data_IF_615384009926
#
_entry.id   IF_615384009926
#
_cell.length_a   1.000
_cell.length_b   1.000
_cell.length_c   1.000
_cell.angle_alpha   90.00
_cell.angle_beta   90.00
_cell.angle_gamma   90.00
#
_symmetry.space_group_name_H-M   'P 1'
#
loop_
_entity.id
_entity.type
_entity.pdbx_description
1 polymer ?
#
# COMPACT_ATOMS: atom_id res chain seq x y z
N UNK A 1 -15.39 -5.65 -3.09
CA UNK A 1 -14.95 -5.21 -1.59
C UNK A 1 -13.75 -4.94 -1.28
N UNK A 2 -14.10 -4.92 0.08
CA UNK A 2 -13.37 -4.46 0.58
C UNK A 2 -12.23 -5.68 1.97
N UNK A 3 -10.97 -5.50 1.58
CA UNK A 3 -10.71 -7.43 2.11
C UNK A 3 -9.56 -6.82 3.04
N UNK A 4 -9.38 -7.54 3.89
CA UNK A 4 -8.36 -6.93 5.52
C UNK A 4 -7.68 -8.21 5.21
N UNK A 5 -6.35 -8.52 6.05
CA UNK A 5 -5.45 -9.69 6.91
C UNK A 5 -5.74 -9.09 8.12
N UNK A 6 -6.47 -10.04 9.30
CA UNK A 6 -6.71 -9.49 10.54
C UNK A 6 -6.28 -11.47 11.54
N UNK A 7 -5.82 -10.33 12.99
CA UNK A 7 -5.86 -11.76 13.85
C UNK A 7 -6.98 -11.44 14.99
N UNK A 8 -7.70 -12.29 15.88
CA UNK A 8 -8.37 -12.25 16.40
C UNK A 8 -7.89 -12.37 17.76
N UNK A 9 -6.25 -12.48 17.73
CA UNK A 9 -5.64 -12.61 19.45
C UNK A 9 -4.59 -12.14 18.53
N UNK A 10 -3.02 -11.97 19.99
CA UNK A 10 -1.48 -12.00 19.74
C UNK A 10 -1.03 -13.36 19.22
N UNK A 11 -2.12 -14.45 19.93
CA UNK A 11 -1.71 -16.34 19.43
C UNK A 11 -2.38 -16.33 17.94
N UNK A 12 -3.43 -16.18 17.19
CA UNK A 12 -3.45 -16.25 15.99
C UNK A 12 -3.23 -16.20 15.16
N UNK A 13 -3.50 -16.96 14.10
CA UNK A 13 -2.82 -17.12 12.45
C UNK A 13 -3.37 -15.99 12.07
N UNK A 14 -2.81 -15.49 11.38
CA UNK A 14 -3.09 -14.68 10.48
C UNK A 14 -4.19 -15.10 9.68
N UNK A 15 -5.22 -14.26 9.19
CA UNK A 15 -6.61 -14.83 8.40
C UNK A 15 -7.07 -13.74 7.78
N UNK A 16 -7.76 -14.07 6.20
CA UNK A 16 -8.00 -13.04 5.23
C UNK A 16 -9.49 -12.88 5.38
N UNK A 17 -9.95 -11.51 5.52
CA UNK A 17 -11.30 -11.30 5.96
C UNK A 17 -11.88 -10.17 4.73
N UNK A 18 -13.24 -9.77 5.05
CA UNK A 18 -13.81 -9.00 4.22
C UNK A 18 -14.53 -7.93 5.12
N UNK A 19 -14.65 -6.87 4.69
CA UNK A 19 -15.34 -5.40 5.66
C UNK A 19 -16.44 -5.84 5.62
N UNK A 20 -17.75 -5.44 6.08
CA UNK A 20 -19.33 -5.97 5.98
C UNK A 20 -19.45 -4.80 7.15
N UNK A 21 -19.96 -3.99 6.91
CA UNK A 21 -19.81 -2.70 7.77
C UNK A 21 -18.89 -2.26 8.93
N UNK A 22 -19.36 -2.88 10.44
CA UNK A 22 -18.66 -2.76 11.24
C UNK A 22 -17.81 -4.18 11.12
N UNK A 23 -18.15 -5.01 10.61
CA UNK A 23 -17.74 -6.62 11.03
C UNK A 23 -16.17 -6.90 10.22
N UNK A 24 -15.89 -7.57 10.59
CA UNK A 24 -14.65 -8.82 9.82
C UNK A 24 -14.76 -10.14 9.37
N UNK A 25 -15.63 -10.36 8.29
CA UNK A 25 -16.12 -11.30 7.56
C UNK A 25 -14.84 -12.53 7.85
N UNK A 26 -15.09 -13.77 8.56
CA UNK A 26 -14.01 -14.45 8.15
C UNK A 26 -13.83 -15.36 7.20
N UNK A 27 -13.17 -15.02 5.45
CA UNK A 27 -13.55 -15.35 4.71
C UNK A 27 -13.60 -17.60 4.09
N UNK A 28 -12.60 -17.69 5.33
CA UNK A 28 -12.35 -19.46 5.73
C UNK A 28 -13.45 -19.52 6.37
N UNK A 29 -13.68 -19.72 7.28
CA UNK A 29 -14.93 -19.23 8.08
C UNK A 29 -15.75 -19.24 7.22
N UNK A 30 -16.56 -18.38 6.88
CA UNK A 30 -17.63 -18.29 6.52
C UNK A 30 -18.15 -18.84 5.11
N UNK A 31 -16.84 -19.37 3.82
CA UNK A 31 -16.94 -20.36 3.37
C UNK A 31 -17.21 -21.58 4.08
N UNK A 32 -16.64 -22.47 4.46
CA UNK A 32 -16.91 -23.34 5.23
C UNK A 32 -18.58 -23.30 6.19
N UNK A 33 -19.29 -22.63 6.31
CA UNK A 33 -20.28 -22.42 6.85
C UNK A 33 -21.48 -22.40 5.70
N UNK A 34 -21.48 -22.15 4.79
CA UNK A 34 -21.79 -21.90 3.62
C UNK A 34 -21.73 -23.05 2.81
N UNK A 35 -20.75 -24.06 2.73
CA UNK A 35 -20.19 -25.00 1.77
C UNK A 35 -19.93 -24.94 1.12
N UNK A 36 -19.32 -23.51 0.64
CA UNK A 36 -18.51 -22.89 -0.51
C UNK A 36 -16.97 -22.66 -0.28
N UNK A 37 -15.70 -23.33 0.10
CA UNK A 37 -14.39 -23.37 0.46
C UNK A 37 -14.38 -22.06 0.23
N UNK A 38 -13.10 -20.97 0.94
CA UNK A 38 -12.87 -19.56 0.34
C UNK A 38 -10.94 -20.49 1.22
N UNK A 39 -10.19 -19.63 0.51
CA UNK A 39 -8.48 -19.70 1.17
C UNK A 39 -9.18 -18.73 2.56
N UNK A 40 -7.97 -19.41 3.15
CA UNK A 40 -7.64 -18.67 4.40
C UNK A 40 -6.30 -16.84 4.42
N UNK A 41 -6.14 -16.92 3.67
CA UNK A 41 -4.59 -16.10 3.07
C UNK A 41 -4.99 -15.26 1.73
N UNK A 42 -4.30 -13.99 1.81
CA UNK A 42 -5.10 -13.17 0.89
C UNK A 42 -4.51 -13.52 -0.62
N UNK A 43 -3.16 -13.99 -0.54
CA UNK A 43 -2.36 -13.92 -1.86
C UNK A 43 -3.24 -15.76 -2.29
N UNK A 44 -3.73 -16.06 -1.59
CA UNK A 44 -3.98 -17.51 -2.47
C UNK A 44 -5.92 -17.20 -2.95
N UNK A 45 -6.27 -16.21 -2.40
CA UNK A 45 -7.34 -15.53 -2.65
C UNK A 45 -7.14 -15.01 -3.86
N UNK A 46 -6.13 -14.05 -4.16
CA UNK A 46 -5.76 -13.02 -5.52
C UNK A 46 -5.93 -14.45 -6.33
N UNK A 47 -4.74 -15.69 -6.08
CA UNK A 47 -4.67 -16.17 -7.17
C UNK A 47 -5.82 -16.93 -7.84
N UNK A 48 -7.04 -17.02 -7.36
CA UNK A 48 -8.29 -17.99 -7.51
C UNK A 48 -8.66 -16.87 -8.99
N UNK A 49 -8.13 -15.48 -9.19
CA UNK A 49 -8.59 -14.85 -9.90
C UNK A 49 -9.76 -13.83 -9.63
N UNK A 50 -10.23 -12.99 -10.70
CA UNK A 50 -11.44 -12.27 -10.78
C UNK A 50 -12.71 -13.01 -10.40
N UNK A 51 -12.83 -14.06 -11.14
CA UNK A 51 -14.29 -14.99 -10.84
C UNK A 51 -14.23 -14.78 -9.25
N UNK A 52 -13.12 -15.53 -8.34
CA UNK A 52 -13.51 -15.45 -6.65
C UNK A 52 -13.94 -14.09 -6.11
N UNK A 53 -13.62 -12.90 -6.69
CA UNK A 53 -13.78 -11.70 -6.15
C UNK A 53 -15.44 -11.47 -6.64
N UNK A 54 -15.94 -12.26 -7.86
CA UNK A 54 -17.18 -11.63 -7.97
C UNK A 54 -17.85 -12.41 -7.32
N UNK A 55 -17.79 -14.09 -7.35
CA UNK A 55 -18.76 -14.91 -6.71
C UNK A 55 -18.61 -14.62 -4.84
N UNK A 56 -17.78 -14.03 -4.18
CA UNK A 56 -17.37 -13.92 -2.81
C UNK A 56 -18.47 -12.79 -2.80
N UNK A 57 -18.33 -11.83 -3.66
CA UNK A 57 -18.89 -10.64 -3.71
C UNK A 57 -20.35 -10.89 -3.44
N UNK A 58 -20.95 -11.36 -3.96
CA UNK A 58 -22.32 -11.84 -4.26
C UNK A 58 -22.51 -12.43 -3.32
N UNK A 59 -21.75 -13.67 -2.30
CA UNK A 59 -21.87 -14.55 -1.41
C UNK A 59 -22.22 -13.90 -0.28
N UNK A 60 -21.35 -12.65 0.00
CA UNK A 60 -21.23 -11.43 1.03
C UNK A 60 -22.76 -10.87 1.02
N UNK A 61 -23.48 -10.52 -0.13
CA UNK A 61 -24.41 -9.39 -0.09
C UNK A 61 -25.49 -10.36 0.07
N UNK A 62 -25.83 -11.42 -0.40
CA UNK A 62 -26.60 -12.14 0.04
C UNK A 62 -26.74 -12.68 1.36
N UNK A 63 -25.96 -12.82 2.10
CA UNK A 63 -25.75 -13.17 4.08
C UNK A 63 -25.60 -11.89 4.61
N UNK A 64 -25.70 -10.79 3.80
CA UNK A 64 -25.25 -9.62 4.35
C UNK A 64 -25.96 -9.21 5.93
N UNK A 65 -27.63 -10.03 5.94
CA UNK A 65 -28.90 -9.26 6.69
C UNK A 65 -28.35 -10.50 8.02
N UNK A 66 -28.07 -11.61 7.55
CA UNK A 66 -27.58 -13.14 8.00
C UNK A 66 -26.95 -13.99 8.29
N UNK A 67 -25.33 -13.13 8.96
CA UNK A 67 -23.96 -13.73 8.57
C UNK A 67 -24.47 -15.00 9.27
N UNK A 68 -23.73 -16.58 8.97
CA UNK A 68 -23.73 -17.74 9.46
C UNK A 68 -22.71 -17.03 11.49
N UNK A 69 -23.54 -18.12 12.53
CA UNK A 69 -22.68 -17.70 13.54
C UNK A 69 -21.56 -18.11 13.59
N UNK A 70 -20.61 -16.84 14.17
CA UNK A 70 -19.05 -17.45 14.70
C UNK A 70 -18.63 -17.32 13.04
N UNK A 71 -18.85 -16.50 12.18
CA UNK A 71 -17.75 -16.65 11.09
C UNK A 71 -17.47 -14.93 10.51
N UNK A 72 -17.96 -13.77 12.09
CA UNK A 72 -17.70 -12.78 11.85
C UNK A 72 -17.25 -11.77 13.28
N UNK A 73 -16.21 -11.39 13.62
CA UNK A 73 -15.89 -10.75 14.51
C UNK A 73 -15.92 -8.87 14.37
N UNK A 74 -16.43 -7.75 15.24
CA UNK A 74 -16.66 -6.57 15.16
C UNK A 74 -14.69 -6.17 14.81
N UNK A 75 -14.98 -5.32 14.00
CA UNK A 75 -13.18 -4.69 13.37
C UNK A 75 -12.38 -4.19 15.05
N UNK A 76 -13.44 -3.85 16.06
CA UNK A 76 -12.89 -2.92 17.47
C UNK A 76 -11.64 -4.20 17.58
N UNK A 77 -12.68 -5.04 17.65
CA UNK A 77 -12.08 -6.78 18.31
C UNK A 77 -11.01 -7.55 18.21
N UNK A 78 -10.29 -6.74 16.81
CA UNK A 78 -9.69 -7.55 15.47
C UNK A 78 -8.00 -7.02 15.92
N UNK A 79 -6.70 -7.56 15.48
CA UNK A 79 -5.45 -6.84 14.80
C UNK A 79 -5.28 -7.20 13.58
N UNK A 80 -6.25 -5.72 12.73
CA UNK A 80 -5.70 -5.40 11.21
C UNK A 80 -4.03 -5.46 11.40
N UNK A 81 -3.67 -6.27 10.21
CA UNK A 81 -2.46 -6.49 9.63
C UNK A 81 -2.52 -5.78 7.90
N UNK A 82 -0.88 -5.53 7.48
CA UNK A 82 -0.87 -5.40 6.40
C UNK A 82 -1.82 -6.15 5.46
N UNK A 83 -2.81 -5.97 4.41
CA UNK A 83 -3.68 -6.64 3.67
C UNK A 83 -2.90 -8.39 2.83
N UNK A 84 -1.50 -7.50 2.87
CA UNK A 84 -0.21 -8.66 2.41
C UNK A 84 0.85 -8.84 3.37
N UNK A 85 0.81 -9.62 4.38
CA UNK A 85 1.68 -9.41 5.12
C UNK A 85 3.14 -9.53 4.87
N UNK A 86 3.57 -10.71 3.80
CA UNK A 86 4.67 -10.88 2.93
C UNK A 86 4.54 -10.96 1.43
N UNK A 87 4.90 -9.69 0.56
CA UNK A 87 4.76 -9.97 -0.96
C UNK A 87 5.40 -11.15 -1.17
N UNK A 88 5.30 -12.00 -2.39
CA UNK A 88 6.30 -12.84 -2.60
C UNK A 88 7.16 -12.50 -3.96
N UNK A 89 7.18 -11.02 -3.79
CA UNK A 89 8.43 -10.32 -4.93
C UNK A 89 8.96 -9.31 -3.63
N UNK A 90 9.73 -8.32 -4.20
CA UNK A 90 9.67 -6.79 -3.67
C UNK A 90 8.34 -6.38 -4.40
N UNK A 91 8.18 -4.87 -3.36
CA UNK A 91 7.46 -4.17 -3.92
C UNK A 91 8.21 -3.38 -4.93
N UNK A 92 7.81 -3.02 -6.10
CA UNK A 92 7.69 -1.93 -7.20
C UNK A 92 7.88 -0.34 -6.56
N UNK A 93 8.28 0.41 -6.59
CA UNK A 93 8.48 1.92 -6.48
C UNK A 93 8.70 2.66 -7.16
N UNK A 94 7.78 3.89 -7.71
CA UNK A 94 7.77 4.62 -8.24
C UNK A 94 8.48 5.91 -8.10
N UNK A 95 9.74 6.47 -8.37
CA UNK A 95 9.92 8.19 -8.19
C UNK A 95 9.29 8.72 -9.28
N UNK A 96 9.54 10.30 -8.40
CA UNK A 96 9.01 11.34 -9.42
C UNK A 96 7.96 11.09 -10.47
N UNK A 97 7.06 10.78 -9.86
CA UNK A 97 5.39 10.49 -10.66
C UNK A 97 4.89 11.75 -10.70
N UNK A 98 4.99 12.52 -9.79
CA UNK A 98 3.93 13.55 -9.70
C UNK A 98 4.53 14.79 -10.16
N UNK A 99 4.31 15.76 -10.70
CA UNK A 99 4.65 16.97 -11.62
C UNK A 99 5.38 18.04 -11.01
N UNK A 100 4.46 18.04 -9.65
CA UNK A 100 5.13 19.57 -8.97
C UNK A 100 6.02 18.59 -7.91
N UNK A 101 6.03 17.23 -7.30
CA UNK A 101 7.31 16.69 -6.87
C UNK A 101 8.68 16.28 -7.31
N UNK A 102 8.08 16.94 -8.81
CA UNK A 102 9.42 16.74 -9.48
C UNK A 102 10.00 17.98 -9.56
N UNK A 103 9.44 19.14 -9.57
CA UNK A 103 9.53 20.63 -9.37
C UNK A 103 10.38 20.74 -7.75
N UNK A 104 9.57 20.27 -6.78
CA UNK A 104 10.44 19.92 -5.51
C UNK A 104 11.21 19.45 -5.01
N UNK A 105 11.53 18.00 -5.45
CA UNK A 105 12.49 17.17 -5.18
C UNK A 105 13.75 17.81 -6.00
N UNK A 106 13.79 18.41 -7.50
CA UNK A 106 14.97 19.23 -7.94
C UNK A 106 15.43 20.28 -7.97
N UNK A 107 15.10 20.97 -6.79
CA UNK A 107 14.99 22.22 -5.58
C UNK A 107 16.05 21.47 -4.46
N UNK A 108 15.64 20.85 -3.66
CA UNK A 108 16.44 20.48 -2.60
C UNK A 108 17.17 18.62 -2.66
N UNK A 109 16.78 18.07 -3.53
CA UNK A 109 17.35 16.89 -3.62
C UNK A 109 18.49 16.50 -5.10
N UNK A 110 18.95 15.67 -4.76
CA UNK A 110 20.38 15.06 -6.15
C UNK A 110 19.39 14.55 -6.91
N UNK A 111 18.51 14.88 -7.82
CA UNK A 111 17.36 14.48 -9.08
C UNK A 111 17.31 15.75 -10.02
N UNK A 112 17.18 15.24 -11.07
CA UNK A 112 17.19 15.96 -12.75
C UNK A 112 15.51 16.87 -12.24
N UNK A 113 15.88 18.19 -12.87
CA UNK A 113 14.82 18.78 -12.91
C UNK A 113 13.80 18.57 -14.50
N UNK A 114 14.34 17.45 -14.91
CA UNK A 114 13.56 17.50 -16.53
C UNK A 114 12.35 16.23 -15.82
N UNK A 115 11.55 16.44 -16.49
CA UNK A 115 10.31 15.45 -16.23
C UNK A 115 10.82 13.97 -16.36
N UNK A 116 10.87 12.67 -15.82
CA UNK A 116 11.04 11.61 -16.23
C UNK A 116 10.24 11.23 -17.49
N UNK A 117 11.02 10.82 -18.47
CA UNK A 117 10.42 10.64 -20.20
C UNK A 117 9.57 8.79 -19.95
N UNK A 118 10.15 7.94 -18.53
CA UNK A 118 9.47 6.93 -18.70
C UNK A 118 9.63 6.33 -17.23
N UNK A 119 8.99 5.64 -16.45
CA UNK A 119 8.74 5.04 -14.73
C UNK A 119 9.90 5.12 -14.22
N UNK A 120 10.46 5.98 -13.26
CA UNK A 120 11.59 5.70 -12.49
C UNK A 120 11.51 4.23 -11.21
N UNK A 121 11.94 3.59 -11.97
CA UNK A 121 11.68 1.67 -10.74
C UNK A 121 12.87 1.92 -9.80
N UNK A 122 12.14 1.51 -8.77
CA UNK A 122 13.30 0.89 -7.77
C UNK A 122 12.10 -0.13 -7.09
N UNK A 123 12.98 -0.43 -5.63
CA UNK A 123 12.14 -1.90 -5.29
C UNK A 123 12.33 -1.38 -3.75
N UNK A 124 11.88 -1.59 -2.67
CA UNK A 124 11.54 -2.48 -1.49
C UNK A 124 11.20 -3.50 -0.94
N UNK A 125 12.29 -4.67 -0.25
CA UNK A 125 11.81 -5.84 0.16
C UNK A 125 10.73 -6.30 0.78
N UNK A 126 10.50 -7.50 1.06
CA UNK A 126 9.36 -8.20 1.34
C UNK A 126 9.49 -7.52 3.30
N UNK A 127 10.54 -7.05 3.62
CA UNK A 127 10.87 -7.24 5.17
C UNK A 127 10.44 -5.64 5.49
N UNK A 128 10.24 -5.02 4.64
CA UNK A 128 9.56 -3.01 5.01
C UNK A 128 8.14 -3.25 5.31
N UNK A 129 7.35 -4.43 5.43
CA UNK A 129 5.85 -4.32 4.90
C UNK A 129 6.01 -4.45 6.78
N UNK A 130 4.99 -3.52 6.89
CA UNK A 130 3.96 -3.05 8.70
C UNK A 130 2.60 -2.78 8.34
N UNK A 131 1.65 -3.33 9.05
CA UNK A 131 -0.15 -3.13 9.05
C UNK A 131 -0.52 -1.84 9.50
N UNK A 132 -1.33 -1.26 9.65
CA UNK A 132 -2.01 -0.43 10.13
C UNK A 132 -1.67 -0.49 11.97
N UNK A 133 -0.98 0.65 12.46
CA UNK A 133 -0.53 1.05 13.97
C UNK A 133 0.17 0.52 14.20
N UNK A 134 1.14 -0.73 13.28
CA UNK A 134 2.81 -0.84 13.78
C UNK A 134 3.65 0.27 13.45
N UNK A 135 4.48 -0.20 14.22
CA UNK A 135 5.62 1.02 14.26
C UNK A 135 6.43 0.67 12.80
N UNK A 136 6.66 2.05 13.01
CA UNK A 136 8.05 2.76 12.12
C UNK A 136 9.13 2.77 13.00
N UNK A 137 10.47 2.36 12.92
CA UNK A 137 11.64 2.24 13.00
C UNK A 137 12.36 2.91 12.52
N UNK A 138 12.89 3.59 13.39
CA UNK A 138 13.50 5.07 13.75
C UNK A 138 15.05 4.43 13.94
N UNK A 139 16.40 4.62 13.43
CA UNK A 139 17.64 4.00 14.04
C UNK A 139 18.45 5.26 14.03
N UNK A 140 18.74 6.09 14.85
CA UNK A 140 19.41 7.56 14.56
C UNK A 140 21.02 7.43 14.06
N UNK A 141 21.31 6.05 14.94
CA UNK A 141 22.93 5.20 13.71
C UNK A 141 22.40 5.53 12.20
N UNK A 142 21.61 5.35 11.66
CA UNK A 142 21.15 4.98 10.58
C UNK A 142 21.20 6.24 9.87
N UNK A 143 19.96 7.05 10.07
CA UNK A 143 19.17 7.89 9.40
C UNK A 143 18.66 9.19 10.38
N UNK A 144 19.39 10.11 10.01
CA UNK A 144 18.41 12.00 10.69
C UNK A 144 17.62 12.50 9.83
N UNK A 145 16.72 11.74 8.19
CA UNK A 145 16.18 12.47 7.35
C UNK A 145 15.17 11.36 7.36
N UNK A 146 14.41 10.97 8.22
CA UNK A 146 13.13 10.04 7.61
C UNK A 146 12.12 10.90 7.04
N UNK A 147 11.84 10.46 6.10
CA UNK A 147 10.76 11.57 5.16
C UNK A 147 9.40 10.29 5.23
N UNK A 148 8.19 11.46 5.02
CA UNK A 148 6.83 10.54 4.48
C UNK A 148 6.77 10.97 2.97
N UNK A 149 5.84 9.53 2.47
CA UNK A 149 5.38 9.69 1.20
C UNK A 149 4.20 9.38 1.38
N UNK A 150 2.79 9.73 0.96
CA UNK A 150 1.65 8.62 0.87
C UNK A 150 1.27 8.81 -0.63
N UNK A 151 1.10 7.21 -0.70
CA UNK A 151 0.76 6.76 -2.35
C UNK A 151 -0.19 5.91 -2.51
N UNK A 152 -0.62 5.80 -3.65
CA UNK A 152 -1.58 4.71 -4.06
C UNK A 152 -1.09 3.27 -4.41
N UNK A 153 -1.06 2.19 -3.02
CA UNK A 153 -0.92 1.29 -3.76
C UNK A 153 -1.93 0.08 -5.37
N UNK A 154 -1.72 -0.21 -6.07
CA UNK A 154 -1.77 -1.05 -7.02
C UNK A 154 -1.64 -2.91 -6.74
N UNK A 155 -2.34 -3.25 -6.66
CA UNK A 155 -2.21 -4.94 -6.64
C UNK A 155 -2.54 -5.98 -7.85
N UNK A 156 -1.45 -5.92 -8.38
CA UNK A 156 -2.09 -7.55 -9.21
C UNK A 156 -2.33 -8.25 -9.41
N UNK A 157 -3.60 -8.83 -10.02
CA UNK A 157 -4.60 -9.64 -9.49
C UNK A 157 -4.71 -10.98 -10.44
N UNK A 158 -3.83 -10.91 -12.19
CA UNK A 158 -3.53 -11.69 -12.63
C UNK A 158 -2.51 -11.71 -13.03
N UNK A 159 -1.38 -12.61 -13.72
CA UNK A 159 -0.03 -12.58 -14.34
C UNK A 159 -0.16 -11.29 -15.54
N UNK A 160 0.62 -10.79 -15.98
CA UNK A 160 0.66 -9.27 -16.73
C UNK A 160 2.28 -9.79 -17.44
N UNK A 161 2.09 -10.20 -18.47
CA UNK A 161 2.95 -9.99 -19.10
C UNK A 161 3.09 -9.19 -20.59
N UNK A 162 3.92 -8.13 -20.61
CA UNK A 162 3.68 -7.39 -22.05
C UNK A 162 2.50 -7.22 -22.32
N UNK A 163 1.95 -6.07 -21.36
CA UNK A 163 0.55 -5.93 -21.53
C UNK A 163 0.39 -4.58 -22.55
N UNK A 164 -0.70 -4.12 -22.56
CA UNK A 164 -0.60 -2.92 -23.59
C UNK A 164 -1.85 -2.21 -22.89
N UNK A 165 -1.51 -1.30 -22.82
CA UNK A 165 -1.87 0.33 -21.79
C UNK A 165 -3.20 0.07 -21.72
N UNK A 166 -4.04 -0.37 -22.94
CA UNK A 166 -5.37 -0.29 -22.77
C UNK A 166 -6.08 -1.69 -22.29
N UNK A 167 -5.21 -2.66 -21.77
CA UNK A 167 -5.66 -3.61 -21.16
C UNK A 167 -5.37 -3.68 -19.84
N UNK A 168 -4.83 -3.19 -19.47
CA UNK A 168 -3.97 -3.17 -17.94
C UNK A 168 -4.41 -3.04 -16.99
N UNK A 169 -5.24 -2.18 -16.49
CA UNK A 169 -6.76 -2.27 -15.66
C UNK A 169 -7.15 -3.94 -15.47
N UNK A 170 -7.30 -4.30 -16.37
CA UNK A 170 -7.66 -5.45 -16.19
C UNK A 170 -6.95 -6.71 -15.71
N UNK A 171 -5.84 -6.26 -15.08
CA UNK A 171 -4.79 -6.59 -14.74
C UNK A 171 -4.73 -6.72 -13.08
N UNK A 172 -5.21 -5.46 -12.45
CA UNK A 172 -5.34 -4.96 -11.27
C UNK A 172 -6.61 -6.01 -9.98
N UNK A 173 -5.81 -6.40 -9.15
CA UNK A 173 -6.83 -6.71 -8.01
C UNK A 173 -7.68 -5.88 -7.55
N UNK A 174 -6.78 -4.84 -7.00
CA UNK A 174 -7.18 -3.54 -6.47
C UNK A 174 -6.57 -2.59 -5.90
N UNK A 175 -6.71 -2.24 -4.88
CA UNK A 175 -6.42 -0.74 -4.61
C UNK A 175 -5.83 -0.75 -3.16
N UNK A 176 -4.71 -0.31 -2.46
CA UNK A 176 -4.60 -0.23 -0.96
C UNK A 176 -4.06 1.52 -0.77
N UNK A 177 -3.68 1.77 0.41
CA UNK A 177 -2.50 3.15 1.09
C UNK A 177 -1.52 2.07 1.21
N UNK A 178 0.01 2.99 0.46
CA UNK A 178 1.46 2.46 1.03
C UNK A 178 1.92 3.98 1.50
N UNK A 179 3.02 4.03 2.44
CA UNK A 179 3.43 4.84 2.96
C UNK A 179 4.83 4.54 2.41
N UNK A 180 5.51 5.48 1.73
CA UNK A 180 6.85 5.20 1.26
C UNK A 180 7.84 6.19 1.71
N UNK A 181 8.10 4.98 3.29
CA UNK A 181 8.72 6.11 4.23
C UNK A 181 10.57 5.87 3.60
N UNK A 182 11.42 6.93 3.76
CA UNK A 182 12.31 6.99 2.99
C UNK A 182 13.88 8.23 3.89
N UNK A 183 14.73 7.01 4.07
CA UNK A 183 15.84 7.88 4.96
C UNK A 183 16.69 8.79 3.77
N UNK A 184 16.26 9.96 3.70
CA UNK A 184 17.02 10.26 2.59
C UNK A 184 18.73 10.51 2.31
N UNK A 185 18.95 10.92 3.58
CA UNK A 185 20.87 10.72 3.53
C UNK A 185 21.29 9.07 3.60
N UNK A 186 20.35 8.03 2.99
CA UNK A 186 21.12 6.74 3.15
C UNK A 186 20.59 6.51 1.18
N UNK A 187 21.13 6.93 0.50
CA UNK A 187 20.67 6.89 -0.94
C UNK A 187 22.83 6.17 -1.08
N UNK A 188 22.33 5.38 -1.95
CA UNK A 188 24.15 4.88 -2.27
C UNK A 188 23.87 5.09 -3.77
N UNK A 189 25.08 5.49 -4.04
CA UNK A 189 25.28 5.52 -5.41
C UNK A 189 24.21 5.95 -6.59
N UNK A 190 23.54 6.51 -6.35
CA UNK A 190 22.10 6.72 -6.92
C UNK A 190 21.10 6.00 -7.05
N UNK A 191 21.50 4.50 -6.17
CA UNK A 191 20.24 3.79 -5.79
C UNK A 191 19.19 3.83 -4.27
N UNK A 192 18.07 3.80 -4.52
CA UNK A 192 17.24 3.90 -3.59
C UNK A 192 16.51 3.06 -2.65
N UNK A 193 17.40 1.88 -3.30
CA UNK A 193 16.74 0.64 -2.27
C UNK A 193 16.97 0.57 -0.55
N UNK A 194 18.33 0.99 -0.65
CA UNK A 194 18.73 0.82 0.70
C UNK A 194 18.24 2.33 1.81
N UNK A 195 17.42 3.49 1.14
CA UNK A 195 17.34 4.65 1.59
C UNK A 195 15.57 4.06 1.75
N UNK A 196 15.16 3.43 0.74
CA UNK A 196 13.54 2.94 1.18
C UNK A 196 13.39 1.82 1.72
N UNK A 197 14.55 0.63 1.69
CA UNK A 197 13.78 -0.54 1.71
C UNK A 197 14.74 -1.60 3.23
N UNK A 198 14.79 -0.31 4.20
CA UNK A 198 14.90 -0.70 5.15
C UNK A 198 13.52 -1.02 6.08
N UNK A 199 13.69 -2.45 7.33
CA UNK A 199 12.33 -2.96 7.83
C UNK A 199 11.42 -1.83 8.24
N UNK A 200 10.49 -2.30 8.85
CA UNK A 200 8.71 -1.55 8.81
C UNK A 200 9.04 -0.33 7.58
N UNK A 201 10.07 0.19 6.48
CA UNK A 201 9.64 1.54 5.73
C UNK A 201 8.61 1.42 4.21
N UNK A 202 7.96 0.38 4.40
CA UNK A 202 6.32 0.09 3.49
C UNK A 202 5.15 -0.02 4.63
N UNK A 203 4.72 0.78 5.23
CA UNK A 203 3.77 0.55 5.92
C UNK A 203 2.16 0.40 4.70
N UNK A 204 1.64 -0.94 5.15
CA UNK A 204 0.53 -1.00 3.49
C UNK A 204 -0.54 -1.58 4.39
N UNK A 205 -1.83 -0.69 4.09
CA UNK A 205 -3.16 -0.71 4.16
C UNK A 205 -3.59 0.07 4.36
N UNK A 206 -5.30 0.05 5.20
CA UNK A 206 -5.70 -0.62 6.39
C UNK A 206 -6.33 -2.04 5.16
N UNK A 207 -6.98 -1.68 4.16
CA UNK A 207 -7.77 -2.95 3.19
C UNK A 207 -6.95 -2.99 2.13
N UNK A 208 -7.46 -3.74 1.13
CA UNK A 208 -8.07 -3.73 -0.32
C UNK A 208 -9.04 -3.51 -0.99
N UNK A 209 -8.97 -2.34 -1.31
CA UNK A 209 -10.69 -2.02 -2.11
C UNK A 209 -10.38 -2.60 -3.72
N UNK A 210 -11.28 -3.81 -3.51
CA UNK A 210 -10.88 -4.18 -5.20
C UNK A 210 -11.56 -3.34 -6.24
N UNK A 211 -10.95 -4.00 -7.68
CA UNK A 211 -11.13 -2.84 -8.47
C UNK A 211 -12.38 -2.63 -9.12
N UNK A 212 -13.29 -3.86 -9.01
CA UNK A 212 -14.58 -3.26 -9.08
C UNK A 212 -15.47 -2.80 -8.25
N UNK A 213 -15.37 -2.44 -6.92
CA UNK A 213 -15.67 -1.14 -6.24
C UNK A 213 -14.99 0.31 -6.64
N UNK A 214 -13.70 -0.11 -6.79
CA UNK A 214 -12.79 1.22 -6.92
C UNK A 214 -12.53 1.06 -8.37
N UNK A 215 -13.07 2.22 -9.12
CA UNK A 215 -13.52 2.17 -10.86
C UNK A 215 -12.48 3.12 -11.53
N UNK A 216 -12.54 3.90 -10.20
CA UNK A 216 -11.09 4.97 -10.98
C UNK A 216 -10.21 5.22 -10.28
N UNK A 217 -9.20 4.82 -10.24
CA UNK A 217 -8.14 5.07 -9.69
C UNK A 217 -7.21 6.52 -10.14
N UNK A 218 -7.95 6.91 -11.31
CA UNK A 218 -7.15 8.23 -11.60
C UNK A 218 -7.76 9.64 -11.22
N UNK A 219 -8.48 9.41 -10.50
CA UNK A 219 -9.25 10.63 -9.87
C UNK A 219 -9.36 10.20 -8.39
N UNK A 220 -8.56 10.12 -7.32
CA UNK A 220 -9.00 10.07 -5.74
C UNK A 220 -8.22 10.96 -5.32
N UNK A 221 -8.55 11.28 -4.23
CA UNK A 221 -7.84 12.58 -3.53
C UNK A 221 -6.86 11.43 -2.19
N UNK A 222 -6.25 12.14 -1.95
CA UNK A 222 -4.87 11.49 -1.10
C UNK A 222 -4.21 12.74 -0.02
N UNK A 223 -4.06 12.42 1.04
CA UNK A 223 -2.99 13.28 1.93
C UNK A 223 -2.71 12.52 2.81
N UNK A 224 -1.54 13.07 3.63
CA UNK A 224 -0.42 13.09 4.64
C UNK A 224 -0.53 14.18 5.95
N UNK A 225 -0.79 13.13 6.85
CA UNK A 225 -0.86 14.43 8.33
C UNK A 225 0.37 13.41 9.19
N UNK A 226 1.15 14.91 9.50
CA UNK A 226 2.16 14.18 10.78
C UNK A 226 1.74 15.29 12.17
N UNK A 227 1.04 14.12 13.00
CA UNK A 227 0.60 14.75 14.42
C UNK A 227 -0.70 15.72 14.06
N UNK A 228 -1.40 15.18 13.45
CA UNK A 228 -2.32 16.06 13.03
C UNK A 228 -2.20 17.16 12.19
N UNK A 229 -1.35 17.75 11.58
CA UNK A 229 -0.95 18.46 10.87
C UNK A 229 -0.80 17.89 9.41
N UNK A 230 -1.48 18.84 8.37
CA UNK A 230 -1.24 18.38 7.01
C UNK A 230 -0.19 18.65 6.27
N UNK A 231 0.54 17.21 5.53
CA UNK A 231 2.13 17.73 4.99
C UNK A 231 1.82 17.47 3.48
N UNK A 232 0.73 16.45 3.22
CA UNK A 232 0.78 16.26 1.42
C UNK A 232 -0.78 16.05 1.62
N UNK A 233 -1.50 16.80 0.42
CA UNK A 233 -3.09 16.91 -0.15
C UNK A 233 -2.84 16.77 -1.56
N UNK A 234 -3.22 16.48 -1.94
CA UNK A 234 -3.18 16.29 -3.57
C UNK A 234 -4.20 15.08 -4.46
N UNK A 235 -4.00 14.96 -5.63
CA UNK A 235 -5.10 13.97 -6.65
C UNK A 235 -4.59 12.94 -7.24
N UNK A 236 -4.80 11.66 -7.29
CA UNK A 236 -3.76 10.85 -8.11
C UNK A 236 -4.08 11.44 -9.49
N UNK A 237 -4.90 12.07 -10.39
CA UNK A 237 -5.07 12.95 -11.51
C UNK A 237 -3.96 13.34 -12.18
N UNK A 238 -3.57 13.65 -10.83
CA UNK A 238 -2.04 14.58 -11.29
C UNK A 238 -0.58 13.27 -11.45
N UNK A 239 -0.83 12.14 -11.55
CA UNK A 239 0.46 11.69 -11.88
C UNK A 239 0.99 11.79 -13.14
N UNK A 240 2.11 11.32 -13.59
CA UNK A 240 2.23 12.08 -14.48
C UNK A 240 2.67 10.31 -15.77
N UNK A 241 3.05 9.22 -14.87
CA UNK A 241 2.56 7.99 -15.16
C UNK A 241 1.33 7.50 -14.61
N UNK A 242 0.08 7.31 -15.37
CA UNK A 242 -0.90 6.81 -15.09
C UNK A 242 -0.65 4.94 -14.14
N UNK A 243 -1.67 4.48 -14.02
CA UNK A 243 -1.66 3.21 -13.53
C UNK A 243 -1.55 2.26 -14.70
N UNK A 244 -2.50 2.54 -15.63
CA UNK A 244 -2.33 1.73 -17.11
C UNK A 244 -0.48 2.05 -17.49
N UNK A 245 -0.25 3.04 -17.40
CA UNK A 245 1.40 3.33 -17.88
C UNK A 245 2.25 2.40 -17.12
N UNK A 246 2.18 2.24 -16.00
CA UNK A 246 3.01 1.82 -14.77
C UNK A 246 2.69 0.25 -15.01
N UNK A 247 1.43 -0.78 -15.31
CA UNK A 247 1.58 -2.07 -15.83
C UNK A 247 1.88 -2.21 -16.82
N UNK A 248 2.17 -1.52 -18.13
CA UNK A 248 2.24 -1.67 -19.25
C UNK A 248 3.86 -1.70 -19.23
N UNK A 249 3.71 -0.54 -18.92
CA UNK A 249 6.13 -0.50 -18.73
C UNK A 249 6.70 -1.52 -17.86
N UNK A 250 5.95 -1.95 -16.66
CA UNK A 250 6.84 -2.35 -15.86
C UNK A 250 6.50 -3.80 -16.75
N UNK A 251 5.94 -4.59 -17.27
CA UNK A 251 5.14 -5.72 -17.68
C UNK A 251 6.27 -5.96 -19.38
N UNK A 252 6.29 -4.75 -20.06
CA UNK A 252 7.14 -5.15 -20.76
C UNK A 252 8.47 -5.51 -20.91
N UNK A 253 9.39 -5.41 -19.82
CA UNK A 253 10.85 -6.36 -19.43
C UNK A 253 10.20 -7.44 -18.21
N UNK A 254 9.69 -7.02 -17.47
CA UNK A 254 9.88 -7.82 -15.68
C UNK A 254 8.03 -8.41 -15.57
N UNK A 255 7.80 -9.85 -15.68
CA UNK A 255 6.47 -10.10 -15.61
C UNK A 255 5.87 -9.99 -14.05
N UNK A 256 5.06 -9.22 -13.85
CA UNK A 256 4.03 -9.05 -13.18
C UNK A 256 3.33 -10.32 -12.78
N UNK A 257 3.06 -10.94 -11.23
CA UNK A 257 2.37 -12.11 -10.69
C UNK A 257 1.50 -11.88 -9.62
N UNK A 258 0.53 -12.45 -9.74
CA UNK A 258 -0.60 -12.31 -8.83
C UNK A 258 0.05 -11.93 -7.32
N UNK A 259 -0.54 -10.91 -6.84
CA UNK A 259 -0.08 -10.43 -5.24
C UNK A 259 1.10 -9.47 -5.59
N UNK A 260 1.51 -8.90 -6.57
CA UNK A 260 2.89 -7.69 -6.65
C UNK A 260 2.09 -6.73 -6.58
N UNK A 261 2.81 -6.03 -6.41
CA UNK A 261 2.59 -4.49 -5.50
C UNK A 261 3.68 -3.22 -6.35
N UNK A 262 2.74 -2.57 -6.73
CA UNK A 262 3.22 -0.93 -7.57
C UNK A 262 3.10 0.36 -6.58
N UNK A 263 3.95 0.59 -5.62
CA UNK A 263 3.85 1.95 -5.17
C UNK A 263 3.73 3.12 -5.99
N UNK A 264 2.62 3.79 -6.43
CA UNK A 264 2.48 4.61 -7.88
C UNK A 264 3.32 5.86 -7.33
N UNK A 265 4.02 6.54 -6.59
CA UNK A 265 4.87 8.02 -6.09
C UNK A 265 4.09 8.41 -5.45
N UNK A 266 4.67 9.58 -4.87
CA UNK A 266 3.72 10.34 -3.83
C UNK A 266 3.85 12.01 -4.70
N UNK A 267 2.77 12.66 -3.98
CA UNK A 267 2.74 13.76 -4.63
C UNK A 267 3.48 15.19 -3.93
N UNK A 268 3.65 16.38 -3.82
CA UNK A 268 4.87 17.33 -3.38
C UNK A 268 4.07 17.58 -1.69
N UNK A 269 4.64 17.93 -1.27
CA UNK A 269 4.91 18.28 0.33
C UNK A 269 5.81 17.17 1.20
N UNK A 270 6.29 16.46 0.25
CA UNK A 270 7.84 15.51 1.22
C UNK A 270 8.68 17.01 2.02
N UNK A 271 8.71 15.87 3.29
CA UNK A 271 9.82 16.60 4.16
C UNK A 271 10.97 17.37 3.66
N UNK A 272 11.54 16.60 2.74
CA UNK A 272 12.65 16.82 1.99
C UNK A 272 12.37 18.02 1.12
N UNK A 273 11.14 18.24 0.91
CA UNK A 273 11.22 19.67 -0.23
C UNK A 273 10.27 21.36 0.65
N UNK A 274 10.23 20.47 2.26
CA UNK A 274 10.40 22.19 2.50
C UNK A 274 11.44 23.05 3.13
N UNK A 275 10.98 24.01 3.60
CA UNK A 275 12.10 25.19 3.62
C UNK A 275 11.50 25.82 5.19
N UNK A 276 12.40 25.61 6.49
CA UNK A 276 13.31 24.72 6.63
C UNK A 276 12.59 22.87 6.12
N UNK A 277 13.55 21.89 5.79
CA UNK A 277 13.05 21.04 5.57
C UNK A 277 12.69 19.92 6.98
N UNK A 278 11.70 19.36 6.86
CA UNK A 278 11.07 18.73 8.22
C UNK A 278 11.49 17.32 7.79
N UNK A 279 11.41 16.14 8.74
CA UNK A 279 11.42 14.70 9.23
C UNK A 279 10.55 14.15 9.68
N UNK A 280 10.19 12.92 10.25
CA UNK A 280 9.95 12.26 11.46
C UNK A 280 10.65 12.00 12.32
N UNK A 281 10.89 11.69 13.50
CA UNK A 281 11.47 11.60 14.69
C UNK A 281 10.29 10.34 15.69
N UNK A 282 10.76 9.77 16.64
CA UNK A 282 10.95 9.00 17.53
C UNK A 282 9.44 9.80 18.56
N UNK A 283 8.11 8.85 18.64
CA UNK A 283 7.36 10.08 19.11
C UNK A 283 5.88 10.33 17.79
N UNK A 284 6.43 10.74 16.79
CA UNK A 284 5.46 11.65 15.83
C UNK A 284 4.43 10.39 15.72
N UNK A 285 3.36 10.33 15.24
CA UNK A 285 2.30 9.67 14.18
C UNK A 285 2.35 10.13 12.72
N UNK A 286 2.70 9.29 11.56
CA UNK A 286 2.06 9.91 10.89
C UNK A 286 0.74 8.66 10.35
N UNK A 287 -0.06 9.79 9.55
CA UNK A 287 -1.22 9.38 8.79
C UNK A 287 -1.48 9.54 7.31
N UNK A 288 -1.72 8.85 6.44
CA UNK A 288 -2.11 8.77 4.95
C UNK A 288 -3.29 8.37 4.73
N UNK A 289 -4.45 8.98 3.85
CA UNK A 289 -5.29 8.81 3.72
C UNK A 289 -5.29 8.70 1.88
N UNK A 290 -5.91 7.62 1.55
CA UNK A 290 -6.68 7.62 0.19
C UNK A 290 -7.94 7.57 -0.06
N UNK A 291 -8.63 8.60 -0.64
CA UNK A 291 -10.43 8.82 -0.80
C UNK A 291 -10.61 7.56 -1.15
N UNK A 292 -11.86 6.62 -1.13
CA UNK A 292 -12.59 5.43 -0.87
C UNK A 292 -11.80 4.55 -0.46
N UNK A 293 -10.43 4.01 0.21
CA UNK A 293 -9.99 3.03 0.57
C UNK A 293 -10.08 3.66 2.10
N UNK A 294 -9.37 4.33 2.53
CA UNK A 294 -8.96 4.37 4.15
C UNK A 294 -7.88 5.18 4.22
N UNK A 295 -7.40 5.29 6.04
CA UNK A 295 -6.46 6.09 6.26
C UNK A 295 -5.26 4.52 7.35
N UNK A 296 -4.03 4.81 6.78
CA UNK A 296 -3.39 4.17 7.34
C UNK A 296 -2.96 5.13 8.53
N UNK A 297 -2.41 4.77 9.29
CA UNK A 297 -2.05 5.28 10.64
C UNK A 297 -0.92 4.56 11.20
N UNK A 298 0.63 4.78 11.38
CA UNK A 298 1.81 4.51 12.16
C UNK A 298 2.44 5.49 12.87
N UNK A 299 2.66 5.20 14.48
CA UNK A 299 3.85 5.78 14.77
C UNK A 299 4.84 5.49 14.79
N UNK A 300 5.97 6.38 15.02
CA UNK A 300 7.22 6.30 14.49
C UNK A 300 8.03 6.33 16.13
N UNK A 301 9.17 5.07 16.20
CA UNK A 301 9.25 5.12 17.61
C UNK A 301 11.15 4.09 17.56
N UNK A 302 11.64 4.27 18.51
CA UNK A 302 13.29 4.44 18.29
C UNK A 302 13.41 3.25 18.88
N UNK A 303 14.39 2.58 17.89
CA UNK A 303 15.31 1.08 17.97
C UNK A 303 16.62 1.24 18.08
N UNK A 304 16.87 2.77 18.49
CA UNK A 304 18.47 3.28 18.12
C UNK A 304 18.69 2.17 19.69
N UNK A 305 20.29 0.85 19.25
CA UNK A 305 21.06 0.18 20.29
C UNK A 305 21.38 1.39 21.35
N UNK A 306 21.24 0.46 22.49
CA UNK A 306 22.08 1.35 23.52
C UNK A 306 23.66 1.16 23.50
N UNK A 307 24.21 2.41 23.72
CA UNK A 307 26.06 2.04 23.93
C UNK A 307 26.44 1.25 24.82
#
# INVERSE_FOLDING_TARGET
MRLVTFRSDVTAPARLGALVDDLVVDLFEFGLAIGQPLPDNMLDFIDMGPGAVATTSQLLKEYADELPLGVAVPVANVKLLAPIPRPRKNIFGIGLNYVEHVAESSRTLDTSKELPKQPVIFSKPPTTVVGPDDAIEHNKNITQQMDWEVELAVIVGTRAKRVKKEDALNYVFGYSVMLDVSARDCRRAGQWIYSKGQDTYAPFGPVIVTADELVDPHNLNLSLTLNGVTKQSSNTKHMLFNVNELVADISAGITLEPGDIIATGTPEGVGAGRDPQEWMWPGDVVEATVEGIGTLRNPIVDVTPAK
#
